data_IF_704402446010
#
_entry.id   IF_704402446010
#
_cell.length_a   1.000
_cell.length_b   1.000
_cell.length_c   1.000
_cell.angle_alpha   90.00
_cell.angle_beta   90.00
_cell.angle_gamma   90.00
#
_symmetry.space_group_name_H-M   'P 1'
#
loop_
_entity.id
_entity.type
_entity.pdbx_description
1 polymer ?
#
# COMPACT_ATOMS: atom_id res chain seq x y z
N UNK A 1 -8.06 5.57 11.02
CA UNK A 1 -7.94 5.44 9.29
C UNK A 1 -8.41 6.77 9.33
N UNK A 2 -7.70 7.44 8.88
CA UNK A 2 -7.55 8.63 7.84
C UNK A 2 -7.60 8.95 6.79
N UNK A 3 -8.78 8.97 6.16
CA UNK A 3 -8.86 9.44 4.54
C UNK A 3 -9.37 10.66 4.51
N UNK A 4 -8.44 11.95 4.81
CA UNK A 4 -8.64 12.77 4.82
C UNK A 4 -9.60 13.94 4.07
N UNK A 5 -9.66 13.11 2.35
CA UNK A 5 -10.47 13.66 1.66
C UNK A 5 -11.24 12.59 1.55
N UNK A 6 -12.59 13.10 1.18
CA UNK A 6 -13.41 11.55 1.11
C UNK A 6 -13.79 11.35 -0.49
N UNK A 7 -12.93 9.99 -0.38
CA UNK A 7 -13.21 9.80 -2.24
C UNK A 7 -14.97 9.48 -2.51
N UNK A 8 -14.78 9.84 -3.71
CA UNK A 8 -16.00 10.49 -4.50
C UNK A 8 -16.72 9.04 -4.85
N UNK A 9 -16.24 7.69 -4.73
CA UNK A 9 -16.68 6.56 -4.78
C UNK A 9 -15.53 5.03 -4.51
N UNK A 10 -15.93 4.35 -3.51
CA UNK A 10 -14.81 3.66 -3.18
C UNK A 10 -15.15 2.19 -4.24
N UNK A 11 -13.89 1.80 -4.48
CA UNK A 11 -13.64 0.76 -5.92
C UNK A 11 -13.91 -0.68 -4.67
N UNK A 12 -12.19 -0.42 -4.16
CA UNK A 12 -12.10 -1.91 -3.25
C UNK A 12 -11.40 -1.01 -1.67
N UNK A 13 -11.67 -2.54 -1.14
CA UNK A 13 -10.60 -1.86 0.41
C UNK A 13 -9.93 -3.36 0.56
N UNK A 14 -8.81 -3.84 0.52
CA UNK A 14 -8.07 -5.10 0.83
C UNK A 14 -6.91 -4.58 2.32
N UNK A 15 -7.44 -5.94 3.48
CA UNK A 15 -6.31 -5.93 4.22
C UNK A 15 -5.03 -6.58 3.67
N UNK A 16 -4.18 -6.68 3.65
CA UNK A 16 -2.56 -7.66 3.59
C UNK A 16 -2.01 -7.55 5.01
N UNK A 17 -1.94 -9.09 5.57
CA UNK A 17 -0.86 -9.34 6.55
C UNK A 17 0.53 -10.21 5.69
N UNK A 18 1.19 -9.93 6.32
CA UNK A 18 2.56 -10.65 5.95
C UNK A 18 3.28 -10.90 7.50
N UNK A 19 3.54 -12.01 7.40
CA UNK A 19 4.68 -12.50 8.69
C UNK A 19 5.69 -12.15 8.61
N UNK A 20 6.41 -12.44 9.53
CA UNK A 20 7.74 -12.09 9.84
C UNK A 20 8.39 -13.37 8.84
N UNK A 21 9.55 -12.66 8.29
CA UNK A 21 10.73 -13.15 7.82
C UNK A 21 12.08 -13.25 8.07
N UNK A 22 12.84 -13.86 7.46
CA UNK A 22 14.91 -13.79 7.98
C UNK A 22 15.12 -12.52 7.30
N UNK A 23 14.72 -12.29 6.22
CA UNK A 23 14.98 -11.75 5.26
C UNK A 23 14.07 -10.40 4.84
N UNK A 24 13.85 -9.19 4.17
CA UNK A 24 12.78 -8.55 3.65
C UNK A 24 13.08 -9.24 2.35
N UNK A 25 11.43 -9.56 2.15
CA UNK A 25 11.31 -9.64 0.59
C UNK A 25 10.14 -8.73 0.20
N UNK A 26 10.93 -8.38 -0.90
CA UNK A 26 9.94 -7.56 -2.07
C UNK A 26 9.10 -8.30 -2.60
N UNK A 27 7.98 -8.30 -2.64
CA UNK A 27 6.93 -9.16 -3.21
C UNK A 27 6.32 -8.95 -4.68
N UNK A 28 7.34 -8.13 -5.37
CA UNK A 28 7.06 -7.51 -6.93
C UNK A 28 6.07 -6.56 -7.78
N UNK A 29 6.72 -5.50 -8.33
CA UNK A 29 5.96 -4.37 -8.70
C UNK A 29 5.07 -5.13 -9.43
N UNK A 30 3.79 -4.11 -9.01
CA UNK A 30 2.42 -4.03 -9.60
C UNK A 30 1.63 -2.55 -9.51
N UNK A 31 0.62 -2.80 -10.56
CA UNK A 31 0.12 -1.70 -10.25
C UNK A 31 -1.79 -2.16 -9.89
N UNK A 32 -2.57 -1.29 -9.70
CA UNK A 32 -4.08 -1.59 -9.32
C UNK A 32 -4.97 -0.50 -10.15
N UNK A 33 -4.56 -0.50 -11.69
CA UNK A 33 -4.91 -0.15 -12.53
C UNK A 33 -6.06 -0.54 -12.83
N UNK A 34 -5.85 -2.50 -13.10
CA UNK A 34 -6.85 -3.32 -13.62
C UNK A 34 -8.19 -2.99 -13.21
N UNK A 35 -8.54 -1.95 -12.53
CA UNK A 35 -10.15 -1.99 -11.88
C UNK A 35 -10.59 -1.08 -12.64
N UNK A 36 -10.53 -0.03 -13.54
CA UNK A 36 -10.92 0.28 -14.19
C UNK A 36 -9.98 0.91 -15.48
N UNK A 37 -9.79 0.35 -16.75
CA UNK A 37 -9.53 1.26 -17.41
C UNK A 37 -9.81 2.11 -18.31
N UNK A 38 -10.85 2.88 -18.04
CA UNK A 38 -11.00 4.49 -18.68
C UNK A 38 -11.12 5.57 -17.53
N UNK A 39 -11.13 4.83 -16.81
CA UNK A 39 -10.59 6.09 -15.32
C UNK A 39 -9.69 6.08 -14.62
N UNK A 40 -8.65 6.95 -14.07
CA UNK A 40 -7.75 7.03 -13.37
C UNK A 40 -8.16 6.87 -12.09
N UNK A 41 -8.03 5.92 -11.28
CA UNK A 41 -8.43 6.16 -9.52
C UNK A 41 -7.16 6.54 -8.78
N UNK A 42 -7.51 6.40 -7.37
CA UNK A 42 -6.23 6.80 -6.66
C UNK A 42 -6.34 5.46 -5.40
N UNK A 43 -4.66 4.76 -5.29
CA UNK A 43 -4.64 4.04 -4.50
C UNK A 43 -4.05 4.42 -3.04
N UNK A 44 -4.69 3.86 -1.94
CA UNK A 44 -4.21 4.56 -0.95
C UNK A 44 -3.89 3.11 0.47
N UNK A 45 -2.77 3.60 0.99
CA UNK A 45 -2.15 2.61 1.84
C UNK A 45 -2.42 2.47 3.25
N UNK A 46 -2.76 2.53 4.46
CA UNK A 46 -2.80 2.44 5.68
C UNK A 46 -1.81 1.72 6.30
N UNK A 47 -1.00 2.29 7.25
CA UNK A 47 0.10 1.22 7.75
C UNK A 47 -0.70 1.12 9.61
N UNK A 48 -0.83 -0.14 9.55
CA UNK A 48 -1.17 -0.23 11.01
C UNK A 48 -0.64 -0.60 12.18
N UNK A 49 0.52 -0.80 12.04
CA UNK A 49 1.74 -1.17 12.83
C UNK A 49 2.97 -0.65 11.95
N UNK A 50 3.74 -0.61 12.74
CA UNK A 50 5.58 -0.07 12.89
C UNK A 50 6.27 -1.47 12.69
N UNK A 51 6.93 -1.49 11.60
CA UNK A 51 8.05 -2.58 11.34
C UNK A 51 9.20 -1.79 10.06
N UNK A 52 10.20 -2.66 10.19
CA UNK A 52 11.46 -2.58 9.08
C UNK A 52 10.34 -2.55 7.64
N UNK A 53 9.25 -3.16 7.46
CA UNK A 53 8.97 -3.50 5.61
C UNK A 53 8.52 -2.26 5.21
N UNK A 54 8.36 -1.95 3.98
CA UNK A 54 8.12 -0.63 3.32
C UNK A 54 7.37 -0.79 1.78
N UNK A 55 6.73 0.07 1.38
CA UNK A 55 6.01 0.19 0.09
C UNK A 55 7.23 0.72 -1.06
N UNK A 56 7.90 0.18 -1.80
CA UNK A 56 8.53 0.81 -3.06
C UNK A 56 8.07 1.31 -3.81
N UNK A 57 8.43 2.02 -4.80
CA UNK A 57 7.87 2.39 -5.84
C UNK A 57 8.69 2.41 -7.14
N UNK A 58 8.27 2.14 -8.42
CA UNK A 58 8.84 1.91 -9.54
C UNK A 58 10.50 3.32 -9.81
N UNK A 59 10.24 4.21 -9.28
CA UNK A 59 11.30 5.40 -9.42
C UNK A 59 12.49 5.37 -8.18
N UNK A 60 12.25 3.97 -7.61
CA UNK A 60 13.10 3.94 -6.26
C UNK A 60 12.65 4.65 -4.95
N UNK A 61 11.47 5.15 -4.44
CA UNK A 61 11.37 5.95 -3.59
C UNK A 61 10.79 5.04 -2.96
N UNK A 62 10.72 5.15 -1.47
CA UNK A 62 10.20 4.27 -0.42
C UNK A 62 9.37 4.88 0.64
N UNK A 63 8.24 4.25 0.95
CA UNK A 63 7.55 4.51 1.99
C UNK A 63 7.56 3.73 3.60
N UNK A 64 8.41 4.22 4.54
CA UNK A 64 8.76 2.98 5.55
C UNK A 64 7.46 2.64 6.34
N UNK A 65 6.56 1.56 6.84
CA UNK A 65 5.78 0.95 7.42
C UNK A 65 5.86 1.66 9.08
N UNK A 66 5.08 3.00 9.08
CA UNK A 66 4.95 3.21 10.22
C UNK A 66 3.26 3.47 10.63
N UNK A 67 2.97 3.07 12.01
CA UNK A 67 1.27 2.94 12.48
C UNK A 67 0.84 4.29 11.98
N UNK A 68 -0.04 4.51 11.82
CA UNK A 68 -0.84 5.53 11.21
C UNK A 68 -0.36 6.50 10.43
N UNK A 69 0.45 6.26 9.56
CA UNK A 69 1.12 6.62 8.09
C UNK A 69 0.34 6.03 7.01
N UNK A 70 -0.06 7.00 6.13
CA UNK A 70 -0.79 6.74 5.04
C UNK A 70 -0.16 7.31 3.89
N UNK A 71 -0.13 6.61 2.87
CA UNK A 71 0.65 7.58 1.43
C UNK A 71 -0.71 7.01 0.32
N UNK A 72 -0.42 7.76 -0.62
CA UNK A 72 -2.17 8.35 -2.15
C UNK A 72 -1.02 8.26 -2.74
N UNK A 73 -1.34 7.50 -4.32
CA UNK A 73 -0.80 7.79 -5.32
C UNK A 73 -1.38 7.26 -6.88
N UNK A 74 -1.73 7.26 -7.99
CA UNK A 74 -1.73 7.10 -8.64
C UNK A 74 -1.75 5.64 -9.07
N UNK A 75 -3.10 4.94 -8.85
CA UNK A 75 -3.24 3.65 -9.28
C UNK A 75 -2.68 2.62 -10.19
N UNK A 76 -2.13 3.91 -11.26
CA UNK A 76 -1.05 2.92 -12.59
C UNK A 76 0.71 2.80 -11.97
N UNK A 77 0.69 3.80 -10.46
CA UNK A 77 2.21 3.69 -10.41
C UNK A 77 2.48 2.32 -9.97
N UNK A 78 3.70 1.95 -10.64
CA UNK A 78 4.02 0.10 -10.27
C UNK A 78 4.59 0.71 -8.66
N UNK A 79 4.24 0.03 -8.29
CA UNK A 79 5.02 -0.31 -6.78
C UNK A 79 4.50 -1.84 -5.68
N UNK A 80 5.31 -2.35 -4.88
CA UNK A 80 5.36 -3.21 -4.50
C UNK A 80 5.31 -3.12 -2.85
N UNK A 81 4.68 -4.32 -2.09
CA UNK A 81 5.35 -4.23 -0.34
C UNK A 81 6.03 -5.45 -0.25
N UNK A 82 6.43 -5.44 1.28
CA UNK A 82 7.47 -6.25 1.60
C UNK A 82 6.89 -7.15 2.50
N UNK A 83 7.75 -8.01 3.57
CA UNK A 83 7.69 -8.61 4.37
C UNK A 83 8.79 -7.55 5.45
N UNK A 84 8.63 -8.25 6.71
CA UNK A 84 9.04 -7.39 7.74
C UNK A 84 9.93 -8.45 8.48
N UNK A 85 11.42 -8.17 8.76
CA UNK A 85 12.25 -8.65 10.24
C UNK A 85 12.44 -8.27 11.42
N UNK A 86 11.83 -7.08 11.86
CA UNK A 86 11.69 -6.90 13.33
C UNK A 86 10.65 -6.72 13.88
N UNK A 87 9.40 -7.25 13.50
CA UNK A 87 7.83 -7.63 14.08
C UNK A 87 7.55 -8.98 13.42
N UNK A 88 6.67 -9.24 14.35
CA UNK A 88 5.88 -10.64 14.07
C UNK A 88 5.06 -10.57 12.91
N UNK A 89 4.57 -9.21 12.42
CA UNK A 89 3.69 -8.70 11.32
C UNK A 89 3.78 -7.45 10.72
N UNK A 90 2.88 -7.57 9.55
CA UNK A 90 3.04 -6.48 9.15
C UNK A 90 1.78 -6.58 8.33
N UNK A 91 0.83 -5.08 8.73
CA UNK A 91 -0.47 -5.06 8.30
C UNK A 91 -0.75 -3.75 7.70
N UNK A 92 -0.74 -4.12 6.62
CA UNK A 92 -1.77 -2.59 5.63
C UNK A 92 -3.10 -2.99 5.10
N UNK A 93 -3.91 -1.65 5.15
CA UNK A 93 -5.33 -1.76 4.62
C UNK A 93 -4.72 -0.63 2.99
N UNK A 94 -5.14 -1.72 1.73
CA UNK A 94 -4.99 -0.76 0.44
C UNK A 94 -6.46 -0.30 0.09
N UNK A 95 -6.68 1.00 -0.65
CA UNK A 95 -7.72 1.07 -0.98
C UNK A 95 -8.03 1.92 -2.54
N UNK A 96 -8.56 1.34 -3.13
CA UNK A 96 -8.46 1.97 -4.43
C UNK A 96 -10.17 2.46 -4.74
N UNK A 97 -9.86 3.87 -5.10
CA UNK A 97 -11.30 4.79 -5.00
C UNK A 97 -11.16 6.22 -6.11
N UNK A 98 -12.05 6.40 -6.70
CA UNK A 98 -11.99 8.04 -7.18
C UNK A 98 -12.02 8.57 -6.58
N UNK A 99 -11.15 9.71 -6.76
CA UNK A 99 -11.15 11.24 -6.09
C UNK A 99 -11.80 12.40 -6.83
#
# INVERSE_FOLDING_TARGET
>A
MCIRDRPKSLISIKANLNFKSTDIIEHGFHNDWSFSKETKHKTGIFYLNTNNGYTKFSDGSKVDTKENRSVEFDSDMDHTGTTCTDSKYRIVINFNYFK
#
